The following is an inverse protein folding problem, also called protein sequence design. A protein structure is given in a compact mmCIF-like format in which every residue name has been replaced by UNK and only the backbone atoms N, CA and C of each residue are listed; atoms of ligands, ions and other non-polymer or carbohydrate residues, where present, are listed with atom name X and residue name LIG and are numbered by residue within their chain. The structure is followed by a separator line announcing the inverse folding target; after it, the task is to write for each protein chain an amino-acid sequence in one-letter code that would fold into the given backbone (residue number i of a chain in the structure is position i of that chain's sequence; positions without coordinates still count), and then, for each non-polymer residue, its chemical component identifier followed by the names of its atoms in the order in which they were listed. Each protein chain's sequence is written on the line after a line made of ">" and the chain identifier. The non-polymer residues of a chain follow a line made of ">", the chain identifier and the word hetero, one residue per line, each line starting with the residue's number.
data_IF_324169339639
#
_entry.id   IF_324169339639
#
_cell.length_a   1.000
_cell.length_b   1.000
_cell.length_c   1.000
_cell.angle_alpha   90.00
_cell.angle_beta   90.00
_cell.angle_gamma   90.00
#
_symmetry.space_group_name_H-M   'P 1'
#
loop_
_entity.id
_entity.type
_entity.pdbx_description
1 polymer ?
#
# COMPACT_ATOMS: atom_id res chain seq x y z
N UNK A 1 27.46 0.16 6.88
CA UNK A 1 28.08 -0.41 7.43
C UNK A 1 26.97 -0.94 8.77
N UNK A 2 26.11 -0.08 8.85
CA UNK A 2 25.19 -0.57 10.23
C UNK A 2 23.83 0.52 9.53
N UNK A 3 24.02 1.11 8.16
CA UNK A 3 22.44 1.40 8.11
C UNK A 3 21.55 0.32 6.87
N UNK A 4 21.92 -0.74 6.91
CA UNK A 4 21.08 -1.45 5.99
C UNK A 4 20.44 -2.41 6.74
N UNK A 5 20.53 -2.55 8.00
CA UNK A 5 19.55 -3.33 8.57
C UNK A 5 18.45 -2.71 9.23
N UNK A 6 17.91 -0.90 8.97
CA UNK A 6 16.78 -0.93 9.98
C UNK A 6 15.44 -0.49 8.65
N UNK A 7 15.92 -0.67 7.62
CA UNK A 7 14.76 -0.83 6.23
C UNK A 7 14.68 -1.90 5.65
N UNK A 8 14.15 -3.06 6.81
CA UNK A 8 13.77 -3.91 6.29
C UNK A 8 12.16 -4.49 6.09
N UNK A 9 11.35 -3.94 6.51
CA UNK A 9 9.80 -4.21 6.17
C UNK A 9 9.17 -2.56 5.73
N UNK A 10 8.25 -2.85 5.31
CA UNK A 10 7.51 -1.67 4.79
C UNK A 10 5.87 -1.77 5.45
N UNK A 11 5.51 -0.57 5.97
CA UNK A 11 4.34 -0.35 6.24
C UNK A 11 2.87 0.37 5.92
N UNK A 12 1.93 -0.33 5.82
CA UNK A 12 0.79 0.44 5.25
C UNK A 12 -0.38 1.74 6.08
N UNK A 13 -0.27 2.69 5.88
CA UNK A 13 -1.46 3.75 6.95
C UNK A 13 -2.55 3.11 6.53
N UNK A 14 -3.21 2.65 5.62
CA UNK A 14 -4.12 2.15 4.79
C UNK A 14 -4.79 1.05 4.67
N UNK A 15 -5.86 0.62 4.65
CA UNK A 15 -6.16 -0.30 4.53
C UNK A 15 -6.68 -0.89 2.81
N UNK A 16 -6.19 -1.57 2.36
CA UNK A 16 -5.85 -2.18 0.60
C UNK A 16 -6.67 -3.48 1.20
N UNK A 17 -7.50 -3.55 0.16
CA UNK A 17 -8.20 -4.96 0.03
C UNK A 17 -8.46 -5.07 -1.80
N UNK A 18 -8.34 -3.92 -2.42
CA UNK A 18 -8.05 -4.37 -4.41
C UNK A 18 -7.13 -3.95 -4.27
N UNK A 19 -6.11 -4.73 -4.82
CA UNK A 19 -4.77 -4.33 -4.87
C UNK A 19 -4.48 -5.73 -5.82
N UNK A 20 -5.56 -6.90 -5.63
CA UNK A 20 -4.73 -8.31 -6.60
C UNK A 20 -4.64 -7.92 -7.84
N UNK A 21 -4.30 -9.23 -8.62
CA UNK A 21 -4.23 -9.07 -10.17
C UNK A 21 -5.15 -8.92 -11.04
N UNK A 22 -6.51 -9.51 -10.46
CA UNK A 22 -7.79 -9.17 -10.82
C UNK A 22 -8.81 -8.02 -10.52
N UNK A 23 -8.13 -6.86 -9.45
CA UNK A 23 -8.37 -6.09 -9.39
C UNK A 23 -8.20 -5.13 -10.53
N UNK A 24 -8.62 -3.21 -10.12
CA UNK A 24 -8.65 -2.58 -11.33
C UNK A 24 -7.29 -1.92 -11.43
N UNK A 25 -6.93 -2.13 -12.41
CA UNK A 25 -5.40 -1.30 -12.43
C UNK A 25 -5.62 0.10 -13.18
N UNK A 26 -4.32 0.88 -13.24
CA UNK A 26 -4.19 1.82 -13.53
C UNK A 26 -2.78 2.27 -14.33
N UNK A 27 -2.46 3.28 -15.29
CA UNK A 27 -1.24 3.77 -15.87
C UNK A 27 -0.83 4.79 -14.25
N UNK A 28 1.03 4.34 -14.40
CA UNK A 28 2.05 4.94 -13.15
C UNK A 28 2.18 6.19 -13.64
N UNK A 29 1.85 6.81 -14.74
CA UNK A 29 2.48 8.21 -15.05
C UNK A 29 2.18 9.39 -14.40
N UNK A 30 0.99 8.89 -14.02
CA UNK A 30 0.76 10.73 -12.14
C UNK A 30 1.32 10.45 -11.10
N UNK A 31 1.44 8.43 -11.03
CA UNK A 31 2.27 8.68 -9.70
C UNK A 31 3.60 8.48 -9.63
N UNK A 32 4.58 8.31 -11.25
CA UNK A 32 5.76 8.85 -11.62
C UNK A 32 6.28 10.60 -10.95
N UNK A 33 5.44 11.43 -11.88
CA UNK A 33 5.35 12.35 -11.46
C UNK A 33 4.82 12.89 -9.52
N UNK A 34 4.28 12.30 -9.24
CA UNK A 34 3.99 12.47 -7.61
C UNK A 34 5.54 12.12 -6.76
N UNK A 35 5.98 10.85 -7.39
CA UNK A 35 7.97 10.50 -6.76
C UNK A 35 8.83 11.33 -7.38
N UNK A 36 8.78 11.80 -8.19
CA UNK A 36 9.94 12.95 -8.59
C UNK A 36 9.48 14.34 -7.72
N UNK A 37 8.29 14.56 -7.48
CA UNK A 37 8.28 15.81 -6.89
C UNK A 37 8.15 15.65 -5.41
N UNK A 38 8.06 14.38 -4.71
CA UNK A 38 8.67 14.32 -3.39
C UNK A 38 10.03 13.64 -3.65
N UNK A 39 10.82 13.55 -4.11
CA UNK A 39 12.45 13.06 -4.22
C UNK A 39 12.47 11.74 -3.76
N UNK A 40 11.15 10.47 -3.82
CA UNK A 40 11.71 9.38 -3.55
C UNK A 40 12.02 8.68 -4.66
N UNK A 41 12.10 7.27 -4.74
CA UNK A 41 13.15 5.90 -5.35
C UNK A 41 12.28 6.21 -6.58
N UNK A 42 13.10 5.70 -7.92
CA UNK A 42 12.26 5.52 -9.52
C UNK A 42 11.93 4.55 -9.10
N UNK A 43 10.59 4.39 -9.98
CA UNK A 43 10.03 3.16 -10.05
C UNK A 43 10.76 2.18 -11.34
N UNK A 44 10.61 0.71 -11.45
CA UNK A 44 11.07 -0.11 -12.57
C UNK A 44 10.32 0.41 -13.69
N UNK A 45 11.50 1.14 -14.58
CA UNK A 45 10.80 1.44 -15.94
C UNK A 45 9.58 0.60 -16.77
N UNK A 46 10.09 -0.90 -16.66
CA UNK A 46 9.30 -2.05 -16.97
C UNK A 46 7.91 -1.99 -16.31
N UNK A 47 7.31 -1.36 -15.14
CA UNK A 47 6.42 -1.60 -14.59
C UNK A 47 5.59 -0.44 -15.45
N UNK A 48 4.60 -0.48 -15.71
CA UNK A 48 3.32 0.86 -16.62
C UNK A 48 2.42 1.13 -16.29
N UNK A 49 2.06 -0.56 -15.48
CA UNK A 49 0.67 -0.10 -14.31
C UNK A 49 0.72 -0.65 -13.17
N UNK A 50 -0.01 -0.53 -12.14
CA UNK A 50 -0.27 -0.77 -10.87
C UNK A 50 -1.85 -0.64 -10.31
N UNK A 51 -1.58 -0.95 -8.93
CA UNK A 51 -2.94 -1.29 -7.97
C UNK A 51 -3.85 0.36 -8.00
N UNK A 52 -5.02 0.47 -8.84
CA UNK A 52 -5.51 1.50 -9.15
C UNK A 52 -6.71 2.28 -7.62
N UNK A 53 -6.21 1.37 -6.33
CA UNK A 53 -6.76 1.68 -5.30
C UNK A 53 -5.77 2.14 -4.39
N UNK A 54 -4.31 1.83 -4.76
CA UNK A 54 -2.75 2.22 -3.95
C UNK A 54 -2.77 4.02 -4.60
N UNK A 55 -2.96 3.55 -5.94
CA UNK A 55 -2.13 4.60 -6.64
C UNK A 55 -3.12 6.09 -6.54
N UNK A 56 -4.68 5.76 -6.30
CA UNK A 56 -5.41 7.03 -6.20
C UNK A 56 -5.69 7.45 -4.74
N UNK A 57 -4.92 6.19 -3.63
CA UNK A 57 -5.00 7.14 -2.37
C UNK A 57 -3.44 8.27 -2.53
N UNK A 58 -2.70 7.54 -3.15
CA UNK A 58 -1.25 8.42 -3.35
C UNK A 58 -2.12 9.78 -3.81
N UNK A 59 -2.70 9.84 -4.71
CA UNK A 59 -3.26 10.81 -5.57
C UNK A 59 -3.86 12.02 -4.68
N UNK A 60 -4.31 11.26 -3.98
CA UNK A 60 -5.65 12.08 -3.07
C UNK A 60 -4.76 12.80 -2.08
N UNK A 61 -3.74 11.97 -1.35
CA UNK A 61 -2.72 12.09 -0.25
C UNK A 61 -2.13 13.52 -0.69
N UNK A 62 -0.94 13.37 -1.98
CA UNK A 62 -0.29 14.34 -2.46
C UNK A 62 -1.23 15.73 -2.54
N UNK A 63 -2.63 15.75 -3.00
CA UNK A 63 -3.24 16.58 -3.25
C UNK A 63 -3.53 17.52 -2.04
N UNK A 64 -4.22 16.95 -1.55
CA UNK A 64 -4.44 17.51 0.02
C UNK A 64 -3.63 17.64 1.16
N UNK A 65 -2.10 17.29 1.02
CA UNK A 65 -0.76 18.06 1.51
C UNK A 65 -0.41 18.96 1.43
N UNK A 66 -0.40 18.71 -0.49
CA UNK A 66 0.07 19.79 -1.08
C UNK A 66 0.20 21.77 -0.36
N UNK A 67 -1.25 22.10 -0.29
CA UNK A 67 -1.53 23.09 0.26
C UNK A 67 -0.57 23.06 1.93
N UNK A 68 -0.40 21.93 2.82
CA UNK A 68 0.08 22.34 4.11
C UNK A 68 1.79 22.05 4.20
N UNK A 69 1.95 21.87 2.89
CA UNK A 69 3.68 22.28 2.70
C UNK A 69 4.07 22.92 2.10
N UNK A 70 3.20 23.96 0.75
CA UNK A 70 3.39 25.12 0.78
C UNK A 70 3.31 25.93 2.00
N UNK A 71 2.05 26.10 2.61
CA UNK A 71 1.98 27.04 3.59
C UNK A 71 2.99 26.62 4.91
N UNK A 72 3.70 25.72 4.82
CA UNK A 72 4.83 25.61 6.01
C UNK A 72 3.85 25.25 7.18
N UNK A 73 2.11 24.40 6.90
CA UNK A 73 1.54 24.01 8.41
C UNK A 73 1.82 22.69 8.50
N UNK A 74 2.98 22.75 10.11
CA UNK A 74 3.31 21.01 10.16
C UNK A 74 2.28 20.09 10.72
N UNK A 75 1.74 21.16 12.01
CA UNK A 75 0.48 20.35 12.09
C UNK A 75 -1.33 20.08 11.71
N UNK A 76 -1.15 20.83 10.79
CA UNK A 76 -2.41 20.39 9.30
C UNK A 76 -1.66 19.35 8.45
N UNK A 77 -0.28 19.55 8.25
CA UNK A 77 -0.10 18.00 7.36
C UNK A 77 0.06 16.85 7.98
N UNK A 78 0.13 16.99 10.14
CA UNK A 78 0.10 15.97 10.27
C UNK A 78 -1.32 15.44 10.48
N UNK A 79 -2.01 16.57 10.86
CA UNK A 79 -3.89 16.25 10.80
C UNK A 79 -4.67 15.28 9.72
N UNK A 80 -4.17 15.72 8.40
CA UNK A 80 -4.20 15.20 6.91
C UNK A 80 -4.25 14.07 6.78
N UNK A 81 -2.63 13.62 7.15
CA UNK A 81 -2.06 12.22 7.20
C UNK A 81 -3.03 11.59 7.83
N UNK A 82 -3.18 11.81 8.62
CA UNK A 82 -4.54 10.88 9.76
C UNK A 82 -6.00 10.61 9.26
N UNK A 83 -6.57 11.16 8.04
CA UNK A 83 -7.62 11.27 7.35
C UNK A 83 -7.82 10.32 6.71
N UNK A 84 -9.14 9.73 6.49
CA UNK A 84 -9.55 8.44 5.30
C UNK A 84 -9.10 9.33 3.91
N UNK A 85 -9.31 8.38 2.79
CA UNK A 85 -8.59 8.78 1.23
C UNK A 85 -10.36 8.69 0.70
N UNK A 86 -10.83 9.52 -0.31
CA UNK A 86 -11.82 9.50 -0.85
C UNK A 86 -10.71 9.70 -2.06
N UNK A 87 -11.36 8.65 -2.57
CA UNK A 87 -10.94 7.97 -4.60
C UNK A 87 -12.15 7.60 -5.21
N UNK A 88 -11.84 7.24 -6.64
CA UNK A 88 -13.43 7.04 -7.49
C UNK A 88 -13.92 6.16 -6.70
N UNK A 89 -15.39 6.43 -6.99
CA UNK A 89 -16.16 5.29 -6.57
C UNK A 89 -15.71 4.21 -7.98
N UNK A 90 -15.78 2.76 -6.66
CA UNK A 90 -14.96 1.27 -7.02
C UNK A 90 -13.97 0.97 -6.70
N UNK A 91 -13.06 2.06 -6.37
CA UNK A 91 -11.59 1.81 -6.25
C UNK A 91 -11.37 2.05 -4.73
N UNK A 92 -12.47 2.02 -3.80
CA UNK A 92 -12.33 2.33 -2.57
C UNK A 92 -12.68 1.00 -1.85
N UNK A 93 -12.65 0.68 -0.56
CA UNK A 93 -12.40 -0.42 0.33
C UNK A 93 -14.05 -1.09 -0.17
N UNK A 94 -14.09 -2.28 -0.24
CA UNK A 94 -15.54 -3.23 -0.81
C UNK A 94 -15.99 -2.15 -1.91
N UNK A 95 -15.29 -1.93 -2.70
CA UNK A 95 -15.76 -0.90 -3.91
C UNK A 95 -16.82 0.25 -3.95
N UNK A 96 -16.19 0.70 -2.63
CA UNK A 96 -16.81 2.36 -2.51
C UNK A 96 -16.19 3.22 -3.26
N UNK A 97 -16.60 4.26 -2.27
CA UNK A 97 -15.48 5.50 -2.68
C UNK A 97 -14.57 5.84 -1.75
N UNK A 98 -13.98 5.27 -0.82
CA UNK A 98 -13.38 5.77 0.62
C UNK A 98 -12.40 4.58 0.79
N UNK A 99 -10.93 4.39 0.70
CA UNK A 99 -10.01 4.08 1.59
C UNK A 99 -10.22 4.53 3.13
N UNK A 100 -10.26 3.37 3.61
CA UNK A 100 -10.20 3.80 5.55
C UNK A 100 -8.42 3.98 5.64
N UNK A 101 -8.42 4.67 6.58
CA UNK A 101 -6.85 4.61 7.36
C UNK A 101 -6.80 3.68 8.57
N UNK A 102 -5.85 3.13 8.49
CA UNK A 102 -5.93 1.77 9.20
C UNK A 102 -6.37 2.47 11.04
N UNK A 103 -7.04 1.69 11.56
CA UNK A 103 -7.47 1.95 12.84
C UNK A 103 -8.26 0.59 13.54
N UNK A 104 -7.99 0.17 15.07
CA UNK A 104 -8.98 -0.89 15.48
C UNK A 104 -10.42 -0.57 15.39
N UNK A 105 -10.59 -1.87 14.53
CA UNK A 105 -12.23 -2.23 14.53
C UNK A 105 -12.37 -1.84 12.82
N UNK A 106 -11.43 -1.31 12.08
CA UNK A 106 -11.98 -1.15 10.63
C UNK A 106 -12.16 -2.27 9.93
N UNK A 107 -11.78 -3.30 10.36
CA UNK A 107 -11.96 -4.43 9.20
C UNK A 107 -13.49 -4.77 9.29
N UNK A 108 -14.40 -4.04 9.85
CA UNK A 108 -16.09 -3.75 9.94
C UNK A 108 -16.54 -3.56 8.85
N UNK A 109 -15.74 -2.55 8.18
CA UNK A 109 -15.98 -1.61 6.72
C UNK A 109 -15.71 -3.04 5.26
N UNK A 110 -14.80 -4.04 5.58
CA UNK A 110 -14.92 -5.27 4.89
C UNK A 110 -15.85 -6.37 4.94
N UNK A 111 -17.27 -5.66 6.36
CA UNK A 111 -17.78 -7.16 6.28
C UNK A 111 -18.78 -6.68 5.09
N UNK A 112 -18.92 -7.79 4.49
CA UNK A 112 -20.24 -7.61 3.09
C UNK A 112 -21.27 -8.80 3.83
N UNK A 113 -21.01 -9.76 4.41
CA UNK A 113 -21.72 -10.20 5.29
C UNK A 113 -22.01 -10.52 6.85
N UNK A 114 -23.11 -9.61 7.50
CA UNK A 114 -23.04 -9.07 8.44
C UNK A 114 -23.66 -9.97 9.88
N UNK A 115 -24.37 -11.15 8.59
CA UNK A 115 -24.93 -12.31 9.96
C UNK A 115 -23.78 -13.41 10.04
N UNK A 116 -22.83 -13.16 9.85
CA UNK A 116 -21.75 -14.05 10.02
C UNK A 116 -20.86 -13.85 10.89
N UNK A 117 -20.81 -14.58 12.29
CA UNK A 117 -20.44 -13.86 13.36
C UNK A 117 -18.94 -14.46 12.91
N UNK A 118 -18.23 -15.04 12.28
CA UNK A 118 -16.71 -15.11 11.64
C UNK A 118 -16.47 -14.11 10.88
N UNK A 119 -16.88 -13.34 10.55
CA UNK A 119 -16.68 -12.35 9.40
C UNK A 119 -15.69 -11.26 9.54
N UNK A 120 -15.42 -10.97 10.93
CA UNK A 120 -14.63 -10.11 11.53
C UNK A 120 -12.88 -10.28 11.39
N UNK A 121 -13.38 -11.78 12.19
CA UNK A 121 -11.92 -12.88 12.01
C UNK A 121 -11.58 -12.83 10.36
N UNK A 122 -12.42 -13.61 9.28
CA UNK A 122 -11.60 -13.43 7.89
C UNK A 122 -11.08 -11.84 7.62
N UNK A 123 -12.29 -10.88 7.61
CA UNK A 123 -11.79 -9.30 7.09
C UNK A 123 -10.50 -9.27 8.10
N UNK A 124 -10.07 -9.63 9.25
CA UNK A 124 -9.17 -9.12 9.95
C UNK A 124 -7.58 -10.08 9.10
N UNK A 125 -7.86 -11.28 8.78
CA UNK A 125 -6.87 -11.98 8.19
C UNK A 125 -6.82 -11.71 7.17
N UNK A 126 -7.15 -11.07 6.11
CA UNK A 126 -7.28 -10.20 4.71
C UNK A 126 -6.28 -9.09 4.60
N UNK A 127 -6.41 -7.99 5.80
CA UNK A 127 -5.72 -6.90 5.83
C UNK A 127 -4.19 -6.78 5.92
N UNK A 128 -3.19 -7.18 5.85
CA UNK A 128 -2.13 -6.46 5.75
C UNK A 128 -1.89 -5.43 5.85
N UNK A 129 -0.62 -5.12 7.00
CA UNK A 129 0.31 -3.99 7.64
C UNK A 129 0.85 -3.85 7.41
N UNK A 130 1.83 -5.16 7.53
CA UNK A 130 3.54 -4.80 7.50
C UNK A 130 3.89 -5.79 6.67
N UNK A 131 5.18 -5.55 6.22
CA UNK A 131 5.84 -6.91 5.06
C UNK A 131 7.22 -7.04 4.89
N UNK A 132 7.91 -7.48 4.85
CA UNK A 132 9.44 -7.52 4.07
C UNK A 132 9.95 -6.96 2.95
N UNK A 133 10.44 -6.01 3.11
CA UNK A 133 11.14 -5.66 1.82
C UNK A 133 11.56 -6.28 1.05
N UNK A 134 10.58 -7.14 -0.43
CA UNK A 134 11.35 -7.70 -1.63
C UNK A 134 11.94 -6.89 -2.04
N UNK A 135 13.59 -6.60 -2.20
CA UNK A 135 14.17 -5.94 -3.02
C UNK A 135 14.05 -6.46 -4.69
N UNK A 136 13.06 -5.22 -5.32
CA UNK A 136 12.56 -5.32 -6.77
C UNK A 136 13.92 -5.45 -7.59
N UNK A 137 15.12 -5.37 -7.23
CA UNK A 137 16.11 -5.13 -7.90
C UNK A 137 16.96 -6.62 -8.20
N UNK A 138 16.16 -7.12 -9.59
CA UNK A 138 16.90 -8.39 -9.88
C UNK A 138 18.24 -8.17 -10.22
N UNK A 139 18.74 -7.17 -10.50
CA UNK A 139 20.60 -7.12 -10.65
C UNK A 139 20.82 -7.66 -9.72
N UNK A 140 20.62 -7.32 -8.53
CA UNK A 140 21.71 -8.34 -7.28
C UNK A 140 21.24 -9.55 -6.80
N UNK A 141 20.34 -10.40 -8.13
CA UNK A 141 19.36 -11.35 -8.15
C UNK A 141 19.88 -12.90 -9.32
N UNK A 142 21.28 -13.48 -8.68
CA UNK A 142 21.07 -14.78 -9.37
C UNK A 142 19.69 -15.71 -9.38
N UNK A 143 19.82 -15.33 -8.19
CA UNK A 143 18.20 -16.07 -7.76
C UNK A 143 17.05 -15.38 -7.32
N UNK A 144 15.91 -16.25 -7.96
CA UNK A 144 14.32 -15.84 -7.85
C UNK A 144 14.40 -14.82 -6.09
N UNK A 145 13.39 -13.86 -6.18
CA UNK A 145 12.83 -13.84 -5.09
C UNK A 145 12.17 -14.51 -4.58
N UNK A 146 12.19 -15.08 -3.42
CA UNK A 146 11.37 -16.35 -2.40
C UNK A 146 10.31 -16.36 -2.32
N UNK A 147 10.11 -14.49 -1.69
CA UNK A 147 8.60 -14.50 -1.10
C UNK A 147 9.28 -13.49 0.06
N UNK A 148 8.02 -13.00 1.00
CA UNK A 148 8.19 -12.10 1.95
C UNK A 148 7.16 -12.42 3.01
N UNK A 149 7.31 -12.42 4.40
CA UNK A 149 6.77 -11.79 5.20
C UNK A 149 6.12 -11.22 5.48
N UNK A 150 4.59 -11.46 5.63
CA UNK A 150 3.53 -10.64 5.90
C UNK A 150 2.70 -10.67 7.11
N UNK A 151 2.65 -9.74 7.84
CA UNK A 151 1.41 -9.40 9.34
C UNK A 151 0.67 -8.77 8.19
N UNK A 152 -0.47 -9.32 9.05
CA UNK A 152 -1.89 -8.91 9.09
C UNK A 152 -2.42 -8.55 10.38
N UNK A 153 -3.79 -8.04 10.28
CA UNK A 153 -4.37 -6.91 11.00
C UNK A 153 -5.18 -7.71 12.74
N UNK A 154 -5.16 -9.58 12.35
CA UNK A 154 -5.90 -10.47 13.25
C UNK A 154 -3.94 -10.89 14.55
N UNK A 155 -2.65 -10.41 13.67
CA UNK A 155 -1.42 -10.61 14.46
C UNK A 155 -1.04 -12.05 13.90
N UNK A 156 -1.84 -12.24 13.17
CA UNK A 156 -0.54 -13.50 12.15
C UNK A 156 0.28 -13.01 11.19
N UNK A 157 0.91 -14.11 10.91
CA UNK A 157 2.33 -13.76 10.24
C UNK A 157 1.75 -15.08 8.98
N UNK A 158 2.14 -14.97 7.63
CA UNK A 158 2.37 -15.51 6.86
C UNK A 158 3.21 -15.42 5.80
N UNK A 159 4.18 -16.55 5.45
CA UNK A 159 5.45 -16.39 4.20
C UNK A 159 4.43 -16.35 3.03
N UNK A 160 4.27 -15.52 2.03
CA UNK A 160 3.94 -15.14 0.84
C UNK A 160 5.22 -15.41 -0.25
N UNK A 161 4.95 -16.52 -1.05
CA UNK A 161 6.02 -16.68 -2.31
C UNK A 161 5.80 -15.84 -3.47
N UNK A 162 6.53 -14.93 -4.13
CA UNK A 162 6.76 -14.70 -4.88
C UNK A 162 6.80 -15.03 -6.27
N UNK A 163 5.84 -14.48 -7.30
CA UNK A 163 4.41 -13.92 -7.62
C UNK A 163 3.49 -14.11 -6.49
N UNK A 164 2.82 -13.47 -5.71
CA UNK A 164 1.97 -14.23 -4.96
C UNK A 164 0.52 -13.13 -4.65
N UNK A 165 -0.20 -13.33 -3.62
CA UNK A 165 -1.27 -12.36 -3.20
C UNK A 165 -0.46 -10.74 -2.98
N UNK A 166 -1.26 -9.84 -3.06
CA UNK A 166 -1.01 -8.43 -2.23
C UNK A 166 -0.32 -8.79 -0.72
N UNK A 167 0.68 -8.47 -0.40
CA UNK A 167 1.39 -6.95 -1.23
C UNK A 167 2.66 -7.69 -1.88
N UNK A 168 2.51 -8.87 -2.00
CA UNK A 168 3.94 -9.70 -2.58
C UNK A 168 3.34 -10.23 -4.09
N UNK A 169 2.37 -9.28 -4.56
CA UNK A 169 2.29 -9.76 -6.34
C UNK A 169 3.01 -8.94 -7.24
N UNK A 170 3.40 -9.15 -8.41
CA UNK A 170 4.23 -7.78 -9.06
C UNK A 170 3.52 -6.57 -9.16
N UNK A 171 2.35 -6.50 -9.36
CA UNK A 171 1.64 -4.91 -9.15
C UNK A 171 1.83 -4.27 -8.07
N UNK A 172 2.28 -4.48 -7.11
CA UNK A 172 2.44 -4.03 -5.54
C UNK A 172 3.94 -4.44 -4.81
N UNK A 173 5.01 -4.30 -6.38
CA UNK A 173 6.10 -4.00 -6.04
C UNK A 173 6.28 -2.66 -6.20
N UNK A 174 5.24 -1.83 -6.98
CA UNK A 174 4.80 -0.50 -7.00
C UNK A 174 5.08 0.00 -5.53
N UNK A 175 4.61 -0.36 -4.50
CA UNK A 175 4.56 0.01 -2.89
C UNK A 175 5.80 0.00 -2.18
N UNK A 176 6.38 -1.09 -2.33
CA UNK A 176 7.70 -1.36 -2.14
C UNK A 176 9.27 -0.05 -2.29
N UNK A 177 8.84 0.00 -4.31
CA UNK A 177 9.56 1.13 -4.36
C UNK A 177 9.71 2.37 -4.23
N UNK A 178 8.39 2.88 -3.53
CA UNK A 178 8.08 4.03 -2.77
C UNK A 178 8.75 4.40 -1.49
N UNK A 179 8.89 3.21 -0.83
CA UNK A 179 9.36 3.41 0.52
C UNK A 179 10.43 2.83 1.08
N UNK A 180 11.40 1.16 -0.01
CA UNK A 180 12.53 1.20 0.01
C UNK A 180 13.30 2.66 -0.61
N UNK A 181 14.34 2.61 0.96
CA UNK A 181 15.46 3.78 1.00
C UNK A 181 16.56 2.86 0.75
N UNK A 182 17.43 3.16 -0.65
CA UNK A 182 18.83 2.49 -0.45
C UNK A 182 19.75 3.04 0.01
#
# INVERSE_FOLDING_TARGET
>A
GLESIDDSYTYTPYVYDRCGDTDPKRDISSFIQIINFLQLNSVDPNIKEGPAQFIAVLEDLVVKLTPHVIGNKPAALKAEVDNDRSVPDGLGNSGGGTVYRLREGIERFLITDINNPSASARAQSGVYVMWDNVAADVSFFNHVPGGANVLYMDGHVEFVRYPGPPPVNRLAAVFISVFDRG
#
